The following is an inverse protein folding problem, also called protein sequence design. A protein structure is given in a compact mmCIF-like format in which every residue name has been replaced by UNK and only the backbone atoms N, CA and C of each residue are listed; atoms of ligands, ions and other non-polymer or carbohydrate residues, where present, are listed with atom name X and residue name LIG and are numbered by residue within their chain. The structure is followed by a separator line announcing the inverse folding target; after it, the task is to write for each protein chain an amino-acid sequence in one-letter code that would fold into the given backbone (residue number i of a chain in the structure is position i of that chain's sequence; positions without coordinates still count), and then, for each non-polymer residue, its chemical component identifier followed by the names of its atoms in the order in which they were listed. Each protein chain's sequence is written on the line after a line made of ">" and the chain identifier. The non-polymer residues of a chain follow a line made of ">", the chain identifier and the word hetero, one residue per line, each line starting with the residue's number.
data_IF_663495915408
#
_entry.id   IF_663495915408
#
_cell.length_a   1.000
_cell.length_b   1.000
_cell.length_c   1.000
_cell.angle_alpha   90.00
_cell.angle_beta   90.00
_cell.angle_gamma   90.00
#
_symmetry.space_group_name_H-M   'P 1'
#
loop_
_entity.id
_entity.type
_entity.pdbx_description
1 polymer ?
#
# COMPACT_ATOMS: atom_id res chain seq x y z
N UNK A 1 -27.47 -6.24 -15.20
CA UNK A 1 -26.07 -7.21 -14.18
C UNK A 1 -25.08 -8.30 -14.87
N UNK A 2 -26.07 -9.14 -15.31
CA UNK A 2 -25.50 -10.61 -16.52
C UNK A 2 -24.44 -9.88 -17.23
N UNK A 3 -24.51 -9.15 -18.13
CA UNK A 3 -23.70 -9.06 -19.78
C UNK A 3 -22.43 -7.99 -19.02
N UNK A 4 -22.31 -7.55 -17.51
CA UNK A 4 -21.54 -6.39 -17.10
C UNK A 4 -20.87 -7.45 -16.75
N UNK A 5 -20.94 -8.46 -15.89
CA UNK A 5 -20.67 -9.24 -15.14
C UNK A 5 -19.69 -10.05 -15.74
N UNK A 6 -20.30 -10.55 -17.18
CA UNK A 6 -19.20 -11.67 -18.20
C UNK A 6 -18.24 -10.68 -19.26
N UNK A 7 -18.34 -9.42 -19.00
CA UNK A 7 -18.11 -8.13 -19.66
C UNK A 7 -16.37 -7.74 -18.91
N UNK A 8 -16.35 -7.88 -17.69
CA UNK A 8 -15.62 -7.52 -16.33
C UNK A 8 -15.25 -8.43 -15.26
N UNK A 9 -15.72 -10.28 -15.77
CA UNK A 9 -15.47 -11.17 -14.71
C UNK A 9 -13.52 -10.92 -14.21
N UNK A 10 -12.89 -10.44 -15.04
CA UNK A 10 -11.70 -10.31 -14.77
C UNK A 10 -11.43 -8.86 -13.74
N UNK A 11 -12.09 -8.10 -13.70
CA UNK A 11 -12.01 -6.81 -12.59
C UNK A 11 -12.61 -7.33 -11.48
N UNK A 12 -13.84 -8.08 -11.25
CA UNK A 12 -14.27 -8.52 -10.39
C UNK A 12 -13.70 -9.47 -9.60
N UNK A 13 -13.45 -10.66 -10.38
CA UNK A 13 -12.18 -11.82 -10.13
C UNK A 13 -11.03 -10.98 -9.10
N UNK A 14 -10.42 -10.08 -9.70
CA UNK A 14 -9.10 -8.91 -9.23
C UNK A 14 -10.03 -8.34 -7.87
N UNK A 15 -11.10 -7.81 -7.49
CA UNK A 15 -11.84 -6.93 -6.73
C UNK A 15 -11.79 -8.01 -5.52
N UNK A 16 -12.51 -9.13 -5.81
CA UNK A 16 -12.80 -10.53 -4.88
C UNK A 16 -11.12 -10.80 -4.72
N UNK A 17 -10.22 -10.98 -5.28
CA UNK A 17 -8.73 -11.46 -5.13
C UNK A 17 -8.47 -10.13 -4.09
N UNK A 18 -8.22 -8.91 -4.30
CA UNK A 18 -8.21 -7.96 -3.12
C UNK A 18 -8.82 -8.00 -1.96
N UNK A 19 -10.02 -8.31 -2.10
CA UNK A 19 -10.85 -8.21 -0.61
C UNK A 19 -10.39 -9.17 0.12
N UNK A 20 -10.22 -10.32 -0.57
CA UNK A 20 -9.81 -11.61 0.39
C UNK A 20 -8.40 -11.46 0.56
N UNK A 21 -7.14 -11.30 0.09
CA UNK A 21 -6.21 -10.73 0.52
C UNK A 21 -6.10 -9.57 2.08
N UNK A 22 -7.10 -8.66 2.11
CA UNK A 22 -6.89 -7.80 3.16
C UNK A 22 -7.90 -8.74 4.46
N UNK A 23 -9.06 -9.78 4.21
CA UNK A 23 -9.42 -10.41 4.77
C UNK A 23 -8.67 -11.36 5.17
N UNK A 24 -7.20 -12.38 4.64
CA UNK A 24 -6.44 -12.94 4.98
C UNK A 24 -5.76 -11.75 5.92
N UNK A 25 -5.37 -10.78 5.83
CA UNK A 25 -4.00 -9.86 6.54
C UNK A 25 -4.74 -9.79 8.03
N UNK A 26 -6.42 -9.38 7.95
CA UNK A 26 -6.95 -8.93 9.09
C UNK A 26 -7.46 -10.23 9.87
N UNK A 27 -7.07 -11.20 9.62
CA UNK A 27 -6.91 -12.89 10.36
C UNK A 27 -6.09 -12.96 11.24
N UNK A 28 -5.15 -12.77 9.81
CA UNK A 28 -3.63 -13.09 10.39
C UNK A 28 -2.74 -12.07 11.55
N UNK A 29 -3.58 -10.51 11.62
CA UNK A 29 -2.98 -9.55 12.49
C UNK A 29 -2.87 -10.35 13.66
N UNK A 30 -4.43 -10.94 14.11
CA UNK A 30 -4.51 -11.63 15.53
C UNK A 30 -3.14 -12.71 16.19
N UNK A 31 -2.18 -12.63 15.03
CA UNK A 31 -0.78 -13.26 15.46
C UNK A 31 0.46 -13.20 15.19
N UNK A 32 0.92 -12.13 16.24
CA UNK A 32 2.12 -11.60 16.29
C UNK A 32 3.78 -12.38 15.40
N UNK A 33 3.24 -13.94 15.68
CA UNK A 33 4.01 -14.89 14.91
C UNK A 33 4.00 -15.11 13.36
N UNK A 34 2.82 -14.92 13.12
CA UNK A 34 2.60 -15.05 11.44
C UNK A 34 2.87 -13.51 10.63
N UNK A 35 2.92 -12.59 11.69
CA UNK A 35 3.09 -10.74 11.54
C UNK A 35 4.92 -10.85 11.19
N UNK A 36 5.24 -11.82 12.02
CA UNK A 36 6.55 -11.63 12.18
C UNK A 36 7.54 -12.37 10.47
N UNK A 37 6.52 -14.33 10.58
CA UNK A 37 7.19 -14.24 9.79
C UNK A 37 6.70 -13.68 8.49
N UNK A 38 5.88 -12.93 8.37
CA UNK A 38 5.74 -12.04 6.89
C UNK A 38 6.27 -11.61 6.77
N UNK A 39 6.95 -10.52 7.86
CA UNK A 39 7.68 -9.07 7.60
C UNK A 39 9.23 -10.00 7.31
N UNK A 40 9.92 -10.47 7.98
CA UNK A 40 11.45 -11.63 7.63
C UNK A 40 11.34 -12.14 6.27
N UNK A 41 10.28 -12.31 5.75
CA UNK A 41 10.43 -13.60 4.69
C UNK A 41 9.57 -13.06 3.19
N UNK A 42 8.75 -12.04 3.56
CA UNK A 42 8.20 -11.59 2.65
C UNK A 42 8.11 -9.89 2.19
N UNK A 43 8.12 -9.29 3.15
CA UNK A 43 7.88 -7.77 3.44
C UNK A 43 9.42 -7.26 3.52
N UNK A 44 10.11 -7.74 3.89
CA UNK A 44 11.94 -7.30 4.18
C UNK A 44 12.68 -7.71 2.74
N UNK A 45 12.72 -8.86 2.18
CA UNK A 45 12.84 -9.08 1.08
C UNK A 45 12.41 -8.57 0.16
N UNK A 46 10.67 -7.46 0.02
CA UNK A 46 10.31 -7.00 -1.09
C UNK A 46 11.08 -5.47 -0.74
N UNK A 47 11.04 -5.45 0.39
CA UNK A 47 11.65 -3.97 0.35
C UNK A 47 13.04 -3.34 -0.18
N UNK A 48 13.80 -4.45 0.43
CA UNK A 48 15.50 -4.67 -0.10
C UNK A 48 15.68 -4.53 -1.26
N UNK A 49 15.00 -5.35 -2.27
CA UNK A 49 14.97 -5.74 -3.46
C UNK A 49 14.22 -4.52 -4.32
N UNK A 50 13.38 -3.95 -3.93
CA UNK A 50 13.01 -2.08 -4.29
C UNK A 50 14.20 -1.12 -4.31
N UNK A 51 14.69 -1.02 -3.05
CA UNK A 51 15.59 -0.38 -1.82
C UNK A 51 16.60 -0.64 -3.48
N UNK A 52 17.31 -1.73 -3.73
CA UNK A 52 18.44 -2.23 -4.72
C UNK A 52 18.06 -1.59 -5.88
N UNK A 53 16.88 -1.60 -6.61
CA UNK A 53 16.52 -1.37 -7.79
C UNK A 53 16.55 0.41 -7.57
N UNK A 54 16.13 0.54 -6.87
CA UNK A 54 16.13 2.78 -6.78
C UNK A 54 17.32 3.06 -6.36
N UNK A 55 18.56 2.52 -5.74
CA UNK A 55 19.69 2.77 -5.11
C UNK A 55 20.29 3.90 -6.16
N UNK A 56 20.10 3.15 -7.52
CA UNK A 56 21.42 4.21 -8.43
C UNK A 56 20.30 5.15 -9.12
N UNK A 57 19.47 5.69 -8.63
CA UNK A 57 18.53 6.55 -9.41
C UNK A 57 19.07 7.92 -8.72
N UNK A 58 19.58 8.78 -9.42
CA UNK A 58 20.29 9.99 -8.77
C UNK A 58 18.54 11.14 -8.36
N UNK A 59 17.81 10.88 -8.05
CA UNK A 59 16.58 11.22 -7.81
C UNK A 59 15.46 10.06 -7.22
N UNK A 60 14.30 10.62 -6.50
CA UNK A 60 13.99 9.67 -5.35
C UNK A 60 12.88 8.86 -6.30
N UNK A 61 12.93 7.81 -6.24
CA UNK A 61 11.47 6.82 -6.46
C UNK A 61 10.76 6.90 -6.28
N UNK A 62 9.75 7.89 -5.10
CA UNK A 62 8.77 8.41 -4.71
C UNK A 62 8.56 9.84 -5.96
N UNK A 63 9.33 10.63 -5.97
CA UNK A 63 8.92 12.11 -7.14
C UNK A 63 8.89 10.96 -8.17
N UNK A 64 9.40 10.18 -9.24
CA UNK A 64 9.23 9.51 -10.61
C UNK A 64 7.87 9.23 -10.42
N UNK A 65 7.41 8.28 -9.12
CA UNK A 65 5.90 7.48 -9.20
C UNK A 65 5.11 8.57 -8.65
N UNK A 66 5.03 9.48 -8.25
CA UNK A 66 4.56 10.95 -8.05
C UNK A 66 4.05 11.56 -9.85
N UNK A 67 5.07 11.93 -10.20
CA UNK A 67 5.14 12.48 -11.50
C UNK A 67 4.24 11.24 -12.73
N UNK A 68 4.14 10.16 -12.50
CA UNK A 68 4.16 9.19 -13.72
C UNK A 68 2.51 8.75 -13.32
N UNK A 69 2.11 8.79 -11.97
CA UNK A 69 0.48 8.97 -11.27
C UNK A 69 -0.23 10.26 -11.78
N UNK A 70 0.50 11.60 -11.76
CA UNK A 70 0.18 12.81 -12.15
C UNK A 70 -0.50 12.45 -13.36
N UNK A 71 0.39 12.31 -14.15
CA UNK A 71 0.36 12.16 -15.95
C UNK A 71 -0.48 11.32 -16.45
N UNK A 72 -1.10 10.02 -15.88
CA UNK A 72 -1.83 9.00 -15.79
C UNK A 72 -3.21 9.72 -15.12
N UNK A 73 -3.14 10.26 -14.23
CA UNK A 73 -4.24 10.78 -13.90
C UNK A 73 -4.98 12.17 -15.07
N UNK A 74 -3.90 13.03 -15.46
CA UNK A 74 -4.58 13.84 -16.37
C UNK A 74 -4.79 13.42 -17.78
N UNK A 75 -3.67 12.47 -18.14
CA UNK A 75 -4.54 11.72 -19.76
C UNK A 75 -6.05 10.86 -19.32
N UNK A 76 -5.98 10.31 -18.21
CA UNK A 76 -7.21 9.20 -18.05
C UNK A 76 -8.72 10.77 -17.72
N UNK A 77 -8.35 11.69 -17.19
CA UNK A 77 -9.29 12.92 -17.02
C UNK A 77 -9.65 13.45 -18.73
N UNK A 78 -8.13 13.91 -19.51
CA UNK A 78 -8.58 14.06 -21.04
C UNK A 78 -9.44 13.38 -21.63
N UNK A 79 -8.97 12.11 -21.67
CA UNK A 79 -9.87 11.16 -21.95
C UNK A 79 -11.35 11.09 -21.59
N UNK A 80 -11.40 11.28 -20.52
CA UNK A 80 -12.84 11.34 -19.80
C UNK A 80 -13.74 12.58 -20.72
N UNK A 81 -12.56 13.86 -20.37
CA UNK A 81 -13.71 15.20 -20.72
C UNK A 81 -14.17 15.00 -23.05
N UNK A 82 -13.27 14.15 -23.36
CA UNK A 82 -13.32 13.91 -24.65
C UNK A 82 -14.62 12.96 -24.58
N UNK A 83 -14.71 11.94 -24.03
CA UNK A 83 -15.81 10.94 -24.23
C UNK A 83 -17.24 11.56 -23.79
N UNK A 84 -17.05 12.09 -22.71
CA UNK A 84 -18.07 13.23 -22.37
C UNK A 84 -19.13 14.64 -23.15
N UNK A 85 -17.91 14.99 -24.14
CA UNK A 85 -18.20 15.67 -25.34
C UNK A 85 -18.67 14.93 -26.43
N UNK A 86 -18.26 13.36 -26.78
CA UNK A 86 -18.88 12.88 -27.64
C UNK A 86 -19.73 12.14 -27.27
N UNK A 87 -20.85 12.59 -26.17
CA UNK A 87 -21.65 12.04 -25.58
C UNK A 87 -21.81 10.33 -25.35
N UNK A 88 -20.70 9.70 -25.76
CA UNK A 88 -20.94 8.45 -24.94
C UNK A 88 -20.31 7.78 -23.67
N UNK A 89 -21.89 7.82 -22.82
CA UNK A 89 -22.00 7.53 -21.48
C UNK A 89 -22.21 5.98 -21.45
N UNK A 90 -20.90 5.50 -21.88
CA UNK A 90 -21.01 3.77 -21.31
C UNK A 90 -19.63 3.54 -20.98
N UNK A 91 -19.47 3.52 -19.91
CA UNK A 91 -18.46 3.74 -19.35
C UNK A 91 -17.70 3.77 -18.04
N UNK A 92 -18.54 4.40 -16.99
CA UNK A 92 -18.57 4.93 -15.76
C UNK A 92 -18.21 3.64 -14.66
N UNK A 93 -19.45 2.78 -14.87
CA UNK A 93 -19.28 1.23 -13.85
C UNK A 93 -18.30 1.08 -13.96
N UNK A 94 -17.40 0.34 -15.44
CA UNK A 94 -16.55 -0.14 -15.78
C UNK A 94 -14.69 0.81 -14.93
N UNK A 95 -14.90 1.94 -14.89
CA UNK A 95 -14.23 2.74 -14.43
C UNK A 95 -13.91 2.58 -12.99
N UNK A 96 -15.28 2.75 -12.28
CA UNK A 96 -15.82 2.73 -10.99
C UNK A 96 -15.06 1.36 -10.57
N UNK A 97 -15.12 -0.03 -11.21
CA UNK A 97 -14.58 -1.39 -10.93
C UNK A 97 -13.50 -1.19 -10.78
N UNK A 98 -12.34 -0.30 -11.90
CA UNK A 98 -10.84 -0.79 -12.36
C UNK A 98 -10.12 0.27 -10.99
N UNK A 99 -11.24 1.19 -10.72
CA UNK A 99 -10.11 2.24 -9.62
C UNK A 99 -10.23 1.68 -8.68
N UNK A 100 -11.82 1.36 -8.48
CA UNK A 100 -12.16 0.12 -7.04
C UNK A 100 -10.92 -0.98 -6.69
N UNK A 101 -10.74 -1.82 -7.96
CA UNK A 101 -10.29 -2.97 -7.49
C UNK A 101 -8.07 -2.60 -7.42
N UNK A 102 -7.96 -1.05 -8.30
CA UNK A 102 -6.85 -0.91 -8.36
C UNK A 102 -6.83 -0.45 -6.31
N UNK A 103 -7.39 0.69 -5.95
CA UNK A 103 -7.39 0.96 -4.39
C UNK A 103 -7.23 0.02 -3.54
N UNK A 104 -8.13 -1.09 -3.54
CA UNK A 104 -8.23 -2.21 -3.00
C UNK A 104 -6.76 -2.79 -2.91
N UNK A 105 -6.48 -2.92 -4.11
CA UNK A 105 -4.69 -3.76 -3.90
C UNK A 105 -3.62 -3.40 -3.92
N UNK A 106 -3.44 -1.83 -4.05
CA UNK A 106 -2.87 -0.82 -3.42
C UNK A 106 -2.50 -0.82 -1.62
N UNK A 107 -4.10 -1.07 -0.97
CA UNK A 107 -4.07 -1.24 0.33
C UNK A 107 -3.68 -2.01 0.50
N UNK A 108 -3.97 -3.57 0.00
CA UNK A 108 -3.47 -4.53 0.82
C UNK A 108 -2.19 -4.46 0.69
N UNK A 109 -1.46 -4.18 -0.39
CA UNK A 109 -0.46 -3.76 -0.65
C UNK A 109 0.59 -3.21 0.87
N UNK A 110 -0.31 -1.88 1.17
CA UNK A 110 0.22 -1.50 2.39
C UNK A 110 0.61 -1.73 3.34
N UNK A 111 -0.90 -2.57 3.55
CA UNK A 111 -0.99 -3.64 4.70
C UNK A 111 -0.14 -4.93 4.75
N UNK A 112 0.16 -5.53 3.86
CA UNK A 112 1.34 -6.30 3.48
C UNK A 112 2.61 -6.32 3.97
N UNK A 113 3.10 -5.03 3.14
CA UNK A 113 4.76 -4.64 3.27
C UNK A 113 4.85 -3.60 4.32
N UNK A 114 3.65 -2.49 5.31
CA UNK A 114 4.19 -2.09 5.85
C UNK A 114 2.92 -2.33 7.25
N UNK A 115 1.69 -2.16 7.17
CA UNK A 115 1.11 -2.71 7.96
C UNK A 115 1.55 -4.09 9.08
N UNK A 116 1.95 -5.03 8.54
CA UNK A 116 2.24 -6.27 8.89
C UNK A 116 3.27 -6.07 10.65
N UNK A 117 4.57 -4.75 9.92
CA UNK A 117 5.28 -4.31 10.95
C UNK A 117 4.84 -3.48 12.46
N UNK A 118 3.61 -2.88 12.24
CA UNK A 118 2.71 -2.47 13.42
C UNK A 118 2.13 -4.14 14.29
N UNK A 119 2.34 -5.10 13.89
CA UNK A 119 1.57 -6.32 14.83
C UNK A 119 2.31 -7.31 14.66
N UNK A 120 3.98 -7.15 14.48
CA UNK A 120 5.02 -7.98 14.89
C UNK A 120 5.87 -7.45 15.92
N UNK A 121 6.70 -8.43 16.49
CA UNK A 121 7.01 -7.92 17.76
C UNK A 121 7.98 -6.65 17.35
N UNK A 122 8.27 -5.41 18.27
CA UNK A 122 8.97 -4.48 17.97
C UNK A 122 10.52 -5.05 17.94
N UNK A 123 11.63 -4.37 17.28
CA UNK A 123 13.31 -4.89 17.59
C UNK A 123 13.37 -4.67 19.10
N UNK A 124 12.70 -3.71 20.13
CA UNK A 124 13.65 -3.68 21.19
C UNK A 124 12.69 -5.40 22.26
N UNK A 125 11.64 -5.75 21.69
CA UNK A 125 10.87 -6.71 22.35
C UNK A 125 11.93 -8.05 21.65
N UNK A 126 12.18 -7.70 20.43
CA UNK A 126 12.99 -9.27 19.68
C UNK A 126 14.03 -9.47 20.30
N UNK A 127 15.21 -7.79 20.64
CA UNK A 127 15.97 -8.29 20.95
C UNK A 127 16.46 -8.21 22.43
N UNK A 128 15.20 -8.95 23.24
CA UNK A 128 15.13 -8.32 24.86
C UNK A 128 15.79 -7.17 25.65
N UNK A 129 15.66 -6.02 24.86
CA UNK A 129 15.98 -5.09 25.29
C UNK A 129 14.65 -4.13 26.14
N UNK A 130 15.38 -4.01 27.27
CA UNK A 130 14.16 -2.89 27.85
C UNK A 130 14.21 -1.92 27.83
N UNK A 131 13.62 -1.14 27.02
CA UNK A 131 13.08 -0.02 26.24
C UNK A 131 12.27 0.38 27.87
N UNK A 132 13.18 1.53 28.91
CA UNK A 132 12.57 1.66 30.06
C UNK A 132 11.80 3.15 29.65
N UNK A 133 10.40 3.36 30.20
CA UNK A 133 9.44 4.54 30.50
C UNK A 133 10.56 5.74 30.28
N UNK A 134 10.60 6.79 29.00
CA UNK A 134 11.23 7.98 29.50
C UNK A 134 10.53 8.91 29.56
N UNK A 135 10.82 9.84 31.14
CA UNK A 135 10.16 10.69 31.59
C UNK A 135 10.19 12.11 30.50
N UNK A 136 9.19 12.33 30.60
CA UNK A 136 9.34 14.39 29.46
C UNK A 136 10.43 14.75 29.94
N UNK A 137 11.00 15.00 31.46
CA UNK A 137 12.12 16.04 31.27
C UNK A 137 13.66 14.98 31.06
N UNK A 138 13.53 13.81 30.71
CA UNK A 138 14.55 13.71 30.18
C UNK A 138 14.62 13.88 28.67
N UNK A 139 13.56 13.86 28.42
CA UNK A 139 13.25 13.87 26.93
C UNK A 139 13.44 15.14 26.54
N UNK A 140 12.87 16.47 27.63
CA UNK A 140 13.50 18.01 27.41
C UNK A 140 15.21 18.05 27.44
N UNK A 141 15.37 17.29 28.11
CA UNK A 141 17.37 16.91 28.95
C UNK A 141 17.78 16.87 27.18
N UNK A 142 17.14 15.65 26.81
CA UNK A 142 17.81 15.47 25.38
C UNK A 142 18.16 16.55 24.70
N UNK A 143 16.80 16.88 24.36
CA UNK A 143 16.21 17.95 23.20
C UNK A 143 17.13 19.27 23.52
N UNK A 144 17.53 19.60 24.61
CA UNK A 144 18.40 20.60 25.01
C UNK A 144 19.81 20.51 25.25
N UNK A 145 20.51 19.12 25.25
CA UNK A 145 21.63 18.62 25.00
C UNK A 145 22.07 18.58 22.95
N UNK A 146 21.12 18.41 22.29
CA UNK A 146 21.61 18.90 21.08
C UNK A 146 20.67 19.83 20.48
N UNK A 147 20.65 20.75 21.30
CA UNK A 147 20.23 21.89 20.30
C UNK A 147 21.45 22.96 20.69
#
# INVERSE_FOLDING_TARGET
>A
MRAFGRAHKAGLALLGGGVAALGVFWAARRSAAAMQWWVEYVSMPVKRFVSALVEPLPFSFCELAATAAILICLVRLVQRIARAMHRKQAGFAAWVLHVGTAAVWIYAGVCALWGTQYYAPSFAAQANMQASALSVEQLAATTVWFA
#
